data_IF_555077187923
#
_entry.id   IF_555077187923
#
_cell.length_a   1.000
_cell.length_b   1.000
_cell.length_c   1.000
_cell.angle_alpha   90.00
_cell.angle_beta   90.00
_cell.angle_gamma   90.00
#
_symmetry.space_group_name_H-M   'P 1'
#
loop_
_entity.id
_entity.type
_entity.pdbx_description
1 polymer ?
#
# COMPACT_ATOMS: atom_id res chain seq x y z
N UNK A 1 17.48 -0.16 -16.75
CA UNK A 1 16.32 0.96 -16.26
C UNK A 1 15.00 0.65 -17.06
N UNK A 2 14.97 0.07 -18.06
CA UNK A 2 13.41 0.27 -18.67
C UNK A 2 12.23 -1.08 -18.00
N UNK A 3 13.49 -1.97 -17.77
CA UNK A 3 12.31 -3.32 -16.20
C UNK A 3 11.96 -2.90 -15.35
N UNK A 4 13.01 -1.95 -14.57
CA UNK A 4 12.60 -1.71 -13.05
C UNK A 4 11.48 -0.72 -13.10
N UNK A 5 11.21 0.42 -14.66
CA UNK A 5 10.11 1.17 -14.22
C UNK A 5 9.03 0.42 -14.86
N UNK A 6 9.15 -0.79 -15.84
CA UNK A 6 8.01 -1.75 -15.72
C UNK A 6 7.57 -2.19 -14.34
N UNK A 7 8.35 -2.67 -14.20
CA UNK A 7 8.19 -3.18 -12.29
C UNK A 7 7.33 -2.31 -11.60
N UNK A 8 8.15 -1.22 -11.45
CA UNK A 8 7.93 0.29 -10.38
C UNK A 8 6.35 0.31 -10.89
N UNK A 9 5.82 0.53 -12.20
CA UNK A 9 4.71 1.19 -12.75
C UNK A 9 3.97 0.19 -12.32
N UNK A 10 3.66 -0.97 -12.89
CA UNK A 10 2.86 -2.16 -12.55
C UNK A 10 2.83 -2.38 -10.98
N UNK A 11 3.76 -2.44 -10.37
CA UNK A 11 3.49 -2.37 -8.65
C UNK A 11 2.42 -1.44 -8.13
N UNK A 12 3.04 -0.24 -8.58
CA UNK A 12 1.98 1.23 -8.05
C UNK A 12 1.07 1.20 -8.61
N UNK A 13 0.66 0.67 -9.98
CA UNK A 13 -1.06 0.58 -10.47
C UNK A 13 -1.40 -0.45 -9.83
N UNK A 14 -1.02 -1.72 -9.33
CA UNK A 14 -1.91 -2.75 -8.82
C UNK A 14 -2.25 -1.85 -6.89
N UNK A 15 -0.77 -1.19 -6.62
CA UNK A 15 -1.40 -0.95 -4.90
C UNK A 15 -2.24 -0.17 -5.23
N UNK A 16 -2.51 1.21 -6.25
CA UNK A 16 -3.50 2.18 -6.41
C UNK A 16 -4.80 1.31 -6.17
N UNK A 17 -4.88 0.33 -7.26
CA UNK A 17 -6.15 -0.52 -7.13
C UNK A 17 -6.42 -1.18 -5.80
N UNK A 18 -5.76 -1.81 -5.09
CA UNK A 18 -5.63 -2.27 -3.98
C UNK A 18 -6.51 -1.02 -2.81
N UNK A 19 -5.76 -0.10 -2.91
CA UNK A 19 -5.67 1.07 -2.10
C UNK A 19 -7.40 1.51 -2.07
N UNK A 20 -8.26 1.99 -3.64
CA UNK A 20 -9.14 2.05 -3.93
C UNK A 20 -10.19 1.18 -3.48
N UNK A 21 -9.75 -0.33 -3.40
CA UNK A 21 -10.90 -1.03 -2.93
C UNK A 21 -10.91 -1.03 -1.42
N UNK A 22 -9.95 -1.03 -1.05
CA UNK A 22 -9.96 -1.21 0.53
C UNK A 22 -10.51 0.40 1.08
N UNK A 23 -10.25 1.27 0.51
CA UNK A 23 -11.24 2.41 0.72
C UNK A 23 -12.26 2.44 0.51
N UNK A 24 -12.60 2.09 -0.76
CA UNK A 24 -14.37 2.00 -1.11
C UNK A 24 -15.37 1.17 -0.97
N UNK A 25 -14.53 -0.44 -0.42
CA UNK A 25 -15.21 -1.41 0.28
C UNK A 25 -15.06 -1.74 1.47
N UNK A 26 -14.05 -1.95 1.97
CA UNK A 26 -13.29 -2.73 3.10
C UNK A 26 -13.31 -2.33 4.29
N UNK A 27 -13.10 -0.99 4.09
CA UNK A 27 -13.04 -0.18 5.61
C UNK A 27 -14.55 -0.21 5.85
N UNK A 28 -15.26 0.79 4.72
CA UNK A 28 -16.63 0.94 5.07
C UNK A 28 -17.72 -0.32 5.66
N UNK A 29 -17.47 -1.69 5.73
CA UNK A 29 -17.39 -3.19 5.66
C UNK A 29 -17.11 -3.23 6.79
N UNK A 30 -15.99 -3.13 7.71
CA UNK A 30 -15.44 -2.91 9.06
C UNK A 30 -16.27 -2.31 9.89
N UNK A 31 -17.21 -0.89 9.50
CA UNK A 31 -17.98 -0.55 10.48
C UNK A 31 -19.19 -1.24 10.79
N UNK A 32 -19.47 -2.30 10.13
CA UNK A 32 -20.86 -3.26 10.41
C UNK A 32 -20.74 -4.09 11.43
N UNK A 33 -19.06 -4.77 11.56
CA UNK A 33 -18.72 -5.70 12.25
C UNK A 33 -19.08 -5.39 13.87
N UNK A 34 -19.32 -6.07 14.61
CA UNK A 34 -19.55 -6.43 16.07
C UNK A 34 -17.91 -6.09 16.87
N UNK A 35 -17.79 -5.56 17.48
CA UNK A 35 -16.76 -5.23 18.35
C UNK A 35 -16.35 -6.66 18.80
N UNK A 36 -17.56 -8.01 19.61
CA UNK A 36 -17.38 -9.11 20.29
C UNK A 36 -16.72 -9.76 19.11
N UNK A 37 -17.22 -9.35 17.67
CA UNK A 37 -16.63 -10.23 16.57
C UNK A 37 -14.83 -10.01 15.92
N UNK A 38 -14.97 -8.44 16.25
CA UNK A 38 -13.94 -8.22 15.29
C UNK A 38 -12.35 -8.90 15.26
N UNK A 39 -12.00 -9.06 16.60
CA UNK A 39 -10.88 -10.08 16.79
C UNK A 39 -10.38 -10.98 16.22
N UNK A 40 -11.93 -12.16 15.99
CA UNK A 40 -12.05 -13.40 15.14
C UNK A 40 -12.07 -12.94 13.98
N UNK A 41 -12.48 -11.96 13.33
CA UNK A 41 -12.36 -11.42 11.84
C UNK A 41 -10.96 -10.94 11.35
N UNK A 42 -10.15 -9.67 12.29
CA UNK A 42 -8.81 -9.29 11.59
C UNK A 42 -7.98 -10.64 11.64
N UNK A 43 -7.84 -11.54 12.81
CA UNK A 43 -7.21 -12.80 12.82
C UNK A 43 -6.94 -13.21 11.27
N UNK A 44 -8.50 -13.62 10.70
CA UNK A 44 -8.88 -14.28 9.28
C UNK A 44 -8.48 -13.47 8.38
N UNK A 45 -8.71 -11.60 8.64
CA UNK A 45 -8.16 -11.05 7.62
C UNK A 45 -6.81 -10.53 7.34
N UNK A 46 -5.84 -11.13 8.47
CA UNK A 46 -4.73 -10.59 8.53
C UNK A 46 -3.99 -11.85 7.06
N UNK A 47 -4.68 -12.45 6.24
CA UNK A 47 -4.04 -12.51 5.28
C UNK A 47 -4.22 -11.74 4.27
N UNK A 48 -4.75 -11.19 4.00
CA UNK A 48 -4.53 -9.80 3.09
C UNK A 48 -3.29 -9.41 3.07
N UNK A 49 -2.65 -9.14 3.82
CA UNK A 49 -1.23 -9.14 4.39
C UNK A 49 -0.47 -9.57 3.60
N UNK A 50 -0.79 -10.77 3.10
CA UNK A 50 0.15 -12.39 2.58
C UNK A 50 0.72 -11.31 0.83
N UNK A 51 -0.91 -10.72 0.11
CA UNK A 51 -1.06 -9.89 -0.98
C UNK A 51 0.16 -8.59 -1.50
N UNK A 52 -0.60 -7.82 0.17
CA UNK A 52 -0.07 -6.38 0.27
C UNK A 52 1.13 -6.06 -0.20
N UNK A 53 2.17 -6.61 1.51
CA UNK A 53 3.40 -6.73 1.83
C UNK A 53 4.17 -6.90 0.76
N UNK A 54 4.22 -7.91 -0.04
CA UNK A 54 5.09 -8.20 -0.84
C UNK A 54 4.58 -7.07 -1.89
N UNK A 55 3.64 -6.69 -2.63
CA UNK A 55 3.30 -5.88 -3.46
C UNK A 55 4.16 -4.54 -3.35
N UNK A 56 3.91 -4.16 -1.69
CA UNK A 56 4.61 -2.36 -1.11
C UNK A 56 6.21 -2.74 -1.23
N UNK A 57 6.71 -4.06 -0.98
CA UNK A 57 7.86 -3.99 -0.93
C UNK A 57 8.60 -4.01 -2.22
N UNK A 58 7.81 -4.63 -3.34
CA UNK A 58 8.59 -4.72 -4.62
C UNK A 58 8.16 -2.94 -5.20
N UNK A 59 7.30 -2.27 -5.09
CA UNK A 59 6.91 -0.73 -5.55
C UNK A 59 8.18 -0.12 -4.64
N UNK A 60 8.56 -0.03 -3.37
CA UNK A 60 9.28 0.90 -2.12
C UNK A 60 10.74 0.66 -2.76
N UNK A 61 11.39 -0.90 -3.20
CA UNK A 61 12.61 -1.35 -3.64
C UNK A 61 12.89 -0.69 -5.26
N UNK A 62 12.00 -1.19 -6.08
CA UNK A 62 11.99 -0.58 -7.64
C UNK A 62 12.01 1.08 -7.47
N UNK A 63 10.88 2.02 -6.26
CA UNK A 63 11.12 3.28 -6.57
C UNK A 63 12.73 3.86 -5.82
N UNK A 64 12.91 3.13 -4.78
CA UNK A 64 14.46 3.44 -4.48
C UNK A 64 15.51 3.42 -5.21
N UNK A 65 15.18 2.56 -5.96
CA UNK A 65 16.29 1.82 -7.13
C UNK A 65 16.37 2.74 -8.15
N UNK A 66 15.44 3.54 -8.98
CA UNK A 66 15.17 4.27 -9.57
C UNK A 66 15.47 6.00 -8.72
N UNK A 67 15.40 6.20 -8.05
CA UNK A 67 15.96 7.24 -7.78
C UNK A 67 17.41 7.36 -7.25
N UNK A 68 17.68 6.58 -6.89
CA UNK A 68 19.46 6.00 -6.89
C UNK A 68 19.88 6.76 -8.36
N UNK A 69 19.55 5.50 -9.33
CA UNK A 69 20.14 5.71 -10.56
C UNK A 69 20.47 7.06 -11.46
N UNK A 70 18.62 7.47 -11.07
CA UNK A 70 18.90 8.85 -11.84
C UNK A 70 18.22 9.87 -10.53
N UNK A 71 18.97 11.08 -10.31
CA UNK A 71 18.00 12.01 -9.66
C UNK A 71 17.39 12.87 -9.68
N UNK A 72 16.88 12.70 -10.74
CA UNK A 72 15.72 13.73 -11.85
C UNK A 72 14.98 13.99 -10.68
N UNK A 73 13.96 15.32 -11.30
CA UNK A 73 12.87 16.05 -10.23
C UNK A 73 11.73 14.62 -10.67
N UNK A 74 11.83 14.21 -11.37
CA UNK A 74 10.47 13.10 -11.89
C UNK A 74 10.78 11.94 -10.73
N UNK A 75 11.95 11.09 -10.48
CA UNK A 75 11.95 10.29 -9.34
C UNK A 75 11.71 11.01 -7.92
N UNK A 76 12.66 12.17 -7.92
CA UNK A 76 12.31 12.71 -5.97
C UNK A 76 10.90 12.83 -5.93
N UNK A 77 9.83 13.43 -6.95
CA UNK A 77 8.66 13.62 -7.16
C UNK A 77 7.75 12.59 -6.39
N UNK A 78 8.26 11.53 -7.13
CA UNK A 78 7.70 10.19 -7.28
C UNK A 78 8.00 9.46 -6.10
N UNK A 79 9.30 9.39 -5.12
CA UNK A 79 9.68 8.83 -4.16
C UNK A 79 8.89 9.44 -2.76
N UNK A 80 8.87 11.27 -3.19
CA UNK A 80 7.94 11.96 -2.06
C UNK A 80 6.56 11.07 -1.75
N UNK A 81 6.10 11.38 -3.42
CA UNK A 81 4.67 10.83 -2.96
C UNK A 81 4.35 9.41 -2.71
N UNK A 82 5.19 9.28 -2.78
CA UNK A 82 4.89 7.31 -2.17
C UNK A 82 5.32 7.35 -1.08
N UNK A 83 6.30 7.83 -0.61
CA UNK A 83 6.65 8.54 1.28
C UNK A 83 5.26 8.66 1.52
N UNK A 84 4.22 9.99 1.11
CA UNK A 84 3.22 10.69 1.48
C UNK A 84 2.22 9.59 1.70
N UNK A 85 2.09 8.75 0.57
CA UNK A 85 0.93 7.62 0.72
C UNK A 85 0.97 6.49 1.75
N UNK A 86 2.73 6.35 2.22
CA UNK A 86 2.68 5.72 2.96
C UNK A 86 2.77 5.74 4.48
N UNK A 87 3.06 7.16 4.81
CA UNK A 87 3.00 7.97 5.87
C UNK A 87 1.52 7.58 6.15
N UNK A 88 0.31 8.54 5.44
CA UNK A 88 -0.65 8.19 5.31
C UNK A 88 -1.58 7.10 5.90
N UNK A 89 -0.97 5.48 4.84
CA UNK A 89 -1.89 4.18 5.14
C UNK A 89 -1.08 3.71 6.64
N UNK A 90 0.27 4.64 7.07
CA UNK A 90 0.83 4.02 8.23
C UNK A 90 -0.80 4.51 9.53
N UNK A 91 -0.70 5.86 9.36
CA UNK A 91 -1.37 6.33 10.38
C UNK A 91 -2.38 6.42 10.34
N UNK A 92 -3.06 6.66 9.19
CA UNK A 92 -5.25 6.57 8.75
C UNK A 92 -5.35 4.79 8.42
N UNK A 93 -4.81 4.35 7.88
CA UNK A 93 -5.20 3.11 6.95
C UNK A 93 -4.62 1.63 8.11
N UNK A 94 -3.70 1.73 9.07
CA UNK A 94 -2.74 1.02 9.68
C UNK A 94 -3.74 0.72 10.59
N UNK A 95 -4.45 1.81 11.73
CA UNK A 95 -5.22 1.50 12.78
C UNK A 95 -6.63 1.08 12.50
N UNK A 96 -7.31 1.27 11.37
CA UNK A 96 -8.42 1.14 11.10
C UNK A 96 -8.14 -0.78 10.84
N UNK A 97 -7.01 -1.47 11.01
CA UNK A 97 -7.00 -2.99 10.85
C UNK A 97 -6.99 -3.42 12.03
N UNK A 98 -6.37 -2.61 12.77
CA UNK A 98 -6.32 -3.14 14.61
C UNK A 98 -7.33 -2.77 15.66
N UNK A 99 -8.06 -2.08 15.40
CA UNK A 99 -9.23 -1.37 16.06
C UNK A 99 -10.25 -2.12 16.29
#
# INVERSE_FOLDING_TARGET
MHIVLLIHFLATSFMTGVIWFCQVVHYPLFRHIPQDAFCNYEQKNMVTGYVVVPAMVIELGSCLWLLWHDFSVLYILNTALLGVIWISTAVYQGPLHIG
#
